data_IF_894929555986
#
_entry.id   IF_894929555986
#
_cell.length_a   1.000
_cell.length_b   1.000
_cell.length_c   1.000
_cell.angle_alpha   90.00
_cell.angle_beta   90.00
_cell.angle_gamma   90.00
#
_symmetry.space_group_name_H-M   'P 1'
#
loop_
_entity.id
_entity.type
_entity.pdbx_description
1 polymer ?
#
# COMPACT_ATOMS: atom_id res chain seq x y z
N UNK A 1 -23.51 -18.72 37.58
CA UNK A 1 -22.43 -18.19 37.87
C UNK A 1 -21.64 -17.03 36.80
N UNK A 2 -21.98 -16.39 36.16
CA UNK A 2 -21.99 -15.22 35.09
C UNK A 2 -20.41 -14.90 35.17
N UNK A 3 -19.52 -15.14 34.50
CA UNK A 3 -18.33 -14.86 33.66
C UNK A 3 -18.70 -13.67 32.49
N UNK A 4 -18.28 -12.45 33.32
CA UNK A 4 -18.56 -11.18 32.44
C UNK A 4 -16.99 -11.61 32.02
N UNK A 5 -16.78 -11.52 31.05
CA UNK A 5 -15.89 -10.95 29.89
C UNK A 5 -16.08 -9.70 29.36
N UNK A 6 -15.32 -8.36 30.16
CA UNK A 6 -15.08 -7.22 29.53
C UNK A 6 -13.91 -7.19 28.52
N UNK A 7 -14.43 -7.38 27.10
CA UNK A 7 -13.56 -7.49 26.18
C UNK A 7 -13.18 -5.86 25.89
N UNK A 8 -12.44 -5.20 26.04
CA UNK A 8 -11.75 -3.99 26.26
C UNK A 8 -11.62 -3.52 24.73
N UNK A 9 -12.51 -2.62 23.78
CA UNK A 9 -12.34 -2.43 22.90
C UNK A 9 -10.51 -1.48 22.82
N UNK A 10 -9.83 -2.06 21.31
CA UNK A 10 -8.66 -1.14 21.38
C UNK A 10 -9.12 -0.54 20.59
N UNK A 11 -9.64 0.81 19.97
CA UNK A 11 -9.42 0.79 18.92
C UNK A 11 -7.65 1.96 18.93
N UNK A 12 -7.04 1.05 17.81
CA UNK A 12 -5.97 1.29 17.06
C UNK A 12 -6.88 1.33 15.30
N UNK A 13 -6.47 2.29 15.23
CA UNK A 13 -7.11 2.18 13.51
C UNK A 13 -6.17 1.51 12.77
N UNK A 14 -6.42 0.48 12.39
CA UNK A 14 -6.19 -0.43 11.01
C UNK A 14 -7.23 -1.35 10.59
N UNK A 15 -8.38 -0.86 10.54
CA UNK A 15 -9.81 -1.79 9.30
C UNK A 15 -9.34 -2.58 8.71
N UNK A 16 -8.25 -3.06 8.20
CA UNK A 16 -8.33 -4.37 7.46
C UNK A 16 -8.16 -5.79 8.49
N UNK A 17 -9.17 -5.96 8.68
CA UNK A 17 -9.15 -7.26 9.58
C UNK A 17 -10.08 -7.61 11.30
N UNK A 18 -11.29 -7.54 10.50
CA UNK A 18 -12.68 -7.82 11.03
C UNK A 18 -13.36 -8.62 10.24
N UNK A 19 -13.93 -9.64 9.68
CA UNK A 19 -14.55 -10.07 8.32
C UNK A 19 -14.21 -10.02 7.39
N UNK A 20 -13.45 -11.16 6.64
CA UNK A 20 -13.60 -11.31 5.22
C UNK A 20 -14.80 -11.44 4.43
N UNK A 21 -14.77 -10.39 3.86
CA UNK A 21 -16.04 -10.22 2.70
C UNK A 21 -14.85 -9.34 1.45
N UNK A 22 -15.04 -10.57 0.34
CA UNK A 22 -14.49 -10.67 -1.20
C UNK A 22 -15.10 -9.25 -1.26
N UNK A 23 -14.07 -8.24 -0.80
CA UNK A 23 -14.53 -6.64 -0.89
C UNK A 23 -13.55 -6.38 -2.26
N UNK A 24 -14.19 -5.33 -3.44
CA UNK A 24 -13.08 -5.28 -4.25
C UNK A 24 -13.47 -3.33 -4.29
N UNK A 25 -11.74 -2.88 -4.31
CA UNK A 25 -11.54 -1.46 -4.17
C UNK A 25 -10.79 -1.49 -5.05
N UNK A 26 -11.60 0.09 -5.94
CA UNK A 26 -10.83 0.57 -7.13
C UNK A 26 -9.92 1.61 -7.11
N UNK A 27 -8.75 1.47 -7.31
CA UNK A 27 -7.71 2.61 -7.68
C UNK A 27 -7.60 3.29 -8.80
N UNK A 28 -7.87 4.48 -9.01
CA UNK A 28 -7.60 5.51 -9.97
C UNK A 28 -6.45 6.08 -10.22
N UNK A 29 -5.23 6.10 -10.52
CA UNK A 29 -3.99 6.82 -11.26
C UNK A 29 -3.39 6.57 -12.74
N UNK A 30 -2.11 7.28 -12.94
CA UNK A 30 -1.74 7.04 -14.14
C UNK A 30 -1.06 5.66 -14.26
N UNK A 31 -0.74 4.77 -15.25
CA UNK A 31 -0.17 4.01 -15.67
C UNK A 31 1.13 4.78 -16.79
N UNK A 32 2.41 3.72 -16.32
CA UNK A 32 2.92 3.96 -17.51
C UNK A 32 3.60 2.75 -18.20
N UNK A 33 3.57 1.82 -19.32
CA UNK A 33 3.71 0.93 -19.84
C UNK A 33 5.43 1.01 -20.76
N UNK A 34 6.48 0.34 -20.04
CA UNK A 34 7.51 0.41 -20.94
C UNK A 34 7.84 -0.97 -21.72
N UNK A 35 8.80 -0.82 -22.25
CA UNK A 35 9.29 -2.24 -23.49
C UNK A 35 10.63 -1.62 -24.14
N UNK A 36 11.35 -2.49 -23.77
CA UNK A 36 13.27 -2.68 -23.94
C UNK A 36 13.45 -0.49 -23.53
N UNK A 37 13.47 -0.03 -24.85
CA UNK A 37 13.75 1.78 -24.57
C UNK A 37 12.90 2.58 -24.81
N UNK A 38 11.28 2.00 -24.95
CA UNK A 38 10.36 2.87 -25.46
C UNK A 38 9.31 2.69 -23.88
N UNK A 39 8.41 4.07 -23.50
CA UNK A 39 7.86 4.07 -22.77
C UNK A 39 6.55 5.26 -23.14
N UNK A 40 5.96 4.75 -22.99
CA UNK A 40 3.84 5.38 -22.84
C UNK A 40 4.25 6.82 -21.86
N UNK A 41 3.30 7.79 -22.27
CA UNK A 41 3.40 8.55 -21.46
C UNK A 41 2.19 8.19 -20.27
N UNK A 42 2.74 8.83 -19.03
CA UNK A 42 1.54 8.54 -18.15
C UNK A 42 -0.13 8.50 -18.65
N UNK A 43 -0.70 7.87 -18.62
CA UNK A 43 -1.75 7.87 -18.75
C UNK A 43 -2.62 7.28 -17.80
N UNK A 44 -4.23 7.59 -17.22
CA UNK A 44 -5.07 7.49 -16.18
C UNK A 44 -5.72 6.04 -15.98
N UNK A 45 -6.03 5.27 -15.42
CA UNK A 45 -6.40 4.09 -15.69
C UNK A 45 -6.84 3.87 -14.25
N UNK A 46 -7.59 2.15 -14.19
CA UNK A 46 -8.04 1.84 -12.82
C UNK A 46 -7.87 0.16 -12.74
N UNK A 47 -7.15 0.21 -11.68
CA UNK A 47 -6.59 -0.93 -11.01
C UNK A 47 -7.83 -1.22 -9.91
N UNK A 48 -8.18 -2.53 -9.80
CA UNK A 48 -9.24 -2.86 -8.97
C UNK A 48 -8.37 -4.11 -8.34
N UNK A 49 -8.57 -3.55 -6.72
CA UNK A 49 -8.40 -5.16 -5.69
C UNK A 49 -9.37 -5.61 -4.84
N UNK A 50 -8.86 -7.36 -5.30
CA UNK A 50 -10.21 -7.69 -4.18
C UNK A 50 -9.43 -8.29 -2.94
N UNK A 51 -9.99 -8.15 -2.15
CA UNK A 51 -9.39 -8.91 -0.29
C UNK A 51 -9.98 -9.95 -0.61
N UNK A 52 -9.90 -10.90 -1.06
CA UNK A 52 -10.64 -12.68 -0.68
C UNK A 52 -10.52 -12.71 0.48
N UNK A 53 -9.01 -12.92 1.27
CA UNK A 53 -8.35 -13.48 3.05
C UNK A 53 -7.85 -12.01 3.56
N UNK A 54 -7.43 -12.00 4.70
CA UNK A 54 -6.62 -11.15 5.62
C UNK A 54 -5.18 -11.74 4.91
N UNK A 55 -4.55 -10.53 4.67
CA UNK A 55 -3.21 -10.80 4.08
C UNK A 55 -3.28 -11.22 3.11
N UNK A 56 -4.19 -11.33 2.08
CA UNK A 56 -4.18 -11.17 0.80
C UNK A 56 -4.77 -10.84 -0.33
N UNK A 57 -4.20 -10.74 -1.73
CA UNK A 57 -4.89 -9.52 -2.57
C UNK A 57 -5.01 -10.32 -3.81
N UNK A 58 -6.06 -10.12 -4.69
CA UNK A 58 -6.07 -10.20 -5.81
C UNK A 58 -5.57 -8.69 -6.73
N UNK A 59 -5.42 -8.89 -7.50
CA UNK A 59 -4.95 -7.03 -8.57
C UNK A 59 -5.40 -7.68 -10.01
N UNK A 60 -6.39 -6.94 -10.47
CA UNK A 60 -6.88 -6.33 -11.65
C UNK A 60 -6.69 -5.27 -12.26
N UNK A 61 -5.67 -5.28 -13.76
CA UNK A 61 -5.70 -4.07 -14.46
C UNK A 61 -6.73 -4.35 -15.22
N UNK A 62 -7.37 -3.44 -15.44
CA UNK A 62 -8.46 -3.38 -16.87
C UNK A 62 -7.96 -2.72 -17.94
N UNK A 63 -8.46 -3.48 -19.31
CA UNK A 63 -8.61 -2.71 -20.65
C UNK A 63 -6.82 -2.82 -21.09
N UNK A 64 -5.89 -3.25 -20.45
CA UNK A 64 -4.78 -3.04 -20.81
C UNK A 64 -4.48 -3.16 -22.62
N UNK A 65 -3.68 -2.13 -23.10
CA UNK A 65 -3.01 -2.06 -24.73
C UNK A 65 -1.48 -2.05 -24.52
N UNK A 66 -1.60 -2.63 -25.11
CA UNK A 66 0.51 -2.72 -25.17
C UNK A 66 0.70 -1.67 -26.43
N UNK A 67 1.39 -1.16 -26.33
CA UNK A 67 1.81 0.21 -27.27
C UNK A 67 3.53 -0.09 -27.40
N UNK A 68 4.08 -0.61 -28.44
CA UNK A 68 5.46 -0.44 -28.69
C UNK A 68 5.66 0.64 -29.82
N UNK A 69 6.87 0.68 -30.01
CA UNK A 69 7.12 2.05 -30.75
C UNK A 69 7.02 1.72 -32.74
N UNK A 70 6.42 2.33 -32.86
CA UNK A 70 6.88 1.90 -34.71
C UNK A 70 5.33 1.27 -34.84
N UNK A 71 4.51 0.67 -34.02
CA UNK A 71 3.82 -0.56 -34.01
C UNK A 71 2.24 -0.08 -33.88
N UNK A 72 1.16 -0.43 -34.24
CA UNK A 72 -0.07 -0.52 -33.80
C UNK A 72 -0.55 -1.08 -32.72
N UNK A 73 -1.14 -0.07 -31.52
CA UNK A 73 -1.97 -0.65 -30.26
C UNK A 73 -2.28 -1.81 -30.19
N UNK A 74 -1.73 -2.93 -29.90
CA UNK A 74 -2.17 -4.19 -29.22
C UNK A 74 -3.25 -4.22 -27.99
N UNK A 75 -4.75 -4.25 -28.36
CA UNK A 75 -5.56 -4.48 -26.94
C UNK A 75 -5.29 -6.20 -26.76
N UNK A 76 -4.54 -6.37 -25.09
CA UNK A 76 -4.45 -7.23 -24.78
C UNK A 76 -5.60 -8.17 -24.15
N UNK A 77 -6.37 -6.72 -23.12
CA UNK A 77 -7.35 -7.16 -21.86
C UNK A 77 -6.64 -6.88 -20.26
N UNK A 78 -7.69 -7.84 -19.84
CA UNK A 78 -7.47 -7.50 -18.54
C UNK A 78 -6.70 -8.18 -17.96
N UNK A 79 -5.66 -7.96 -16.91
CA UNK A 79 -4.78 -8.87 -16.96
C UNK A 79 -4.62 -9.27 -15.10
N UNK A 80 -5.01 -10.07 -14.63
CA UNK A 80 -5.13 -10.40 -13.51
C UNK A 80 -3.90 -11.35 -12.45
N UNK A 81 -3.43 -10.66 -11.27
CA UNK A 81 -2.58 -11.74 -10.14
C UNK A 81 -3.01 -11.92 -9.26
N UNK A 82 -3.85 -12.96 -9.07
CA UNK A 82 -4.38 -13.57 -7.32
C UNK A 82 -3.20 -13.98 -6.48
N UNK A 83 -3.89 -14.32 -5.52
CA UNK A 83 -3.37 -14.39 -4.14
C UNK A 83 -1.85 -14.24 -3.63
N UNK A 84 -1.70 -12.56 -3.94
CA UNK A 84 -0.88 -11.59 -3.11
C UNK A 84 -0.59 -11.48 -1.79
N UNK A 85 0.20 -12.13 -1.44
CA UNK A 85 0.50 -12.27 0.01
C UNK A 85 1.01 -10.73 0.13
N UNK A 86 0.25 -9.84 1.57
CA UNK A 86 0.97 -8.81 1.84
C UNK A 86 1.13 -8.87 3.13
N UNK A 87 2.58 -7.57 3.68
CA UNK A 87 2.98 -7.35 5.03
C UNK A 87 3.14 -6.45 5.54
N UNK A 88 2.36 -6.22 6.58
CA UNK A 88 2.32 -4.69 6.96
C UNK A 88 3.33 -3.57 7.14
N UNK A 89 3.25 -2.92 7.00
CA UNK A 89 4.47 -2.05 7.39
C UNK A 89 3.79 -0.24 7.88
N UNK A 90 3.35 -0.42 9.21
CA UNK A 90 2.60 1.22 9.81
C UNK A 90 1.65 1.06 9.23
N UNK A 91 0.82 2.19 8.56
CA UNK A 91 -0.34 2.58 8.05
C UNK A 91 -0.26 2.22 6.41
N UNK A 92 0.45 1.37 6.03
CA UNK A 92 0.72 0.63 4.62
C UNK A 92 0.81 -0.35 4.52
N UNK A 93 0.51 -1.59 3.69
CA UNK A 93 0.92 -3.04 3.22
C UNK A 93 2.14 -2.96 2.30
N UNK A 94 2.90 -3.74 2.22
CA UNK A 94 3.82 -4.16 0.95
C UNK A 94 3.51 -5.84 0.29
N UNK A 95 3.84 -5.53 -0.76
CA UNK A 95 3.47 -6.49 -1.58
C UNK A 95 5.44 -7.02 -2.72
N UNK A 96 5.81 -7.83 -2.75
CA UNK A 96 6.76 -8.52 -3.63
C UNK A 96 6.24 -10.40 -3.49
N UNK A 97 6.13 -10.16 -4.83
CA UNK A 97 5.92 -11.67 -5.08
C UNK A 97 6.52 -11.86 -6.51
N UNK A 98 7.61 -13.29 -6.86
CA UNK A 98 8.36 -13.03 -7.90
C UNK A 98 7.90 -14.67 -7.98
N UNK A 99 8.29 -14.53 -10.00
CA UNK A 99 7.52 -15.58 -10.86
C UNK A 99 6.35 -16.92 -10.37
N UNK A 100 5.40 -15.74 -10.17
CA UNK A 100 4.05 -15.74 -10.64
C UNK A 100 3.52 -16.10 -11.79
N UNK A 101 2.52 -16.63 -11.98
CA UNK A 101 1.96 -16.09 -13.68
C UNK A 101 0.51 -15.50 -13.52
N UNK A 102 0.56 -14.54 -14.16
CA UNK A 102 -0.57 -13.15 -14.34
C UNK A 102 -1.45 -14.84 -15.29
N UNK A 103 -2.78 -14.11 -15.01
CA UNK A 103 -4.07 -14.60 -16.36
C UNK A 103 -4.20 -13.50 -17.10
N UNK A 104 -4.98 -13.77 -17.94
CA UNK A 104 -5.72 -12.32 -18.67
C UNK A 104 -7.22 -12.97 -19.31
N UNK A 105 -7.96 -11.78 -19.54
CA UNK A 105 -9.67 -11.98 -20.14
C UNK A 105 -9.82 -11.15 -21.16
N UNK A 106 -10.58 -11.14 -21.63
CA UNK A 106 -11.30 -10.02 -22.07
C UNK A 106 -11.72 -8.77 -21.59
N UNK A 107 -11.09 -8.08 -21.71
CA UNK A 107 -12.02 -6.29 -21.49
C UNK A 107 -13.36 -6.26 -21.60
N UNK A 108 -13.09 -4.54 -21.53
CA UNK A 108 -14.87 -4.14 -22.05
C UNK A 108 -15.26 -4.56 -23.25
N UNK A 109 -16.96 -4.66 -23.36
CA UNK A 109 -17.06 -5.11 -24.88
C UNK A 109 -16.72 -3.76 -26.10
N UNK A 110 -17.02 -4.62 -27.17
CA UNK A 110 -16.33 -3.74 -28.30
C UNK A 110 -15.34 -3.59 -28.89
N UNK A 111 -14.58 -4.39 -28.28
CA UNK A 111 -12.88 -4.44 -28.40
C UNK A 111 -12.65 -5.72 -28.92
N UNK A 112 -11.81 -6.42 -30.21
CA UNK A 112 -11.30 -8.00 -29.89
C UNK A 112 -10.13 -7.60 -29.33
N UNK A 113 -10.08 -8.22 -27.97
CA UNK A 113 -9.29 -8.53 -27.39
C UNK A 113 -8.00 -10.07 -27.74
N UNK A 114 -6.66 -9.31 -27.36
CA UNK A 114 -5.52 -10.43 -28.30
C UNK A 114 -4.86 -11.25 -27.36
N UNK A 115 -5.29 -11.34 -25.63
CA UNK A 115 -4.78 -12.24 -25.15
C UNK A 115 -5.14 -13.71 -25.09
N UNK A 116 -5.81 -13.91 -26.21
CA UNK A 116 -5.91 -15.54 -25.88
C UNK A 116 -4.81 -16.24 -26.98
N UNK A 117 -4.81 -14.98 -28.01
CA UNK A 117 -3.79 -15.43 -29.45
C UNK A 117 -1.98 -15.27 -28.55
N UNK A 118 -2.05 -13.92 -28.14
CA UNK A 118 -1.03 -13.66 -27.21
C UNK A 118 -0.38 -15.00 -26.17
N UNK A 119 -1.45 -14.93 -24.86
CA UNK A 119 -0.86 -15.28 -24.06
C UNK A 119 -1.94 -16.56 -23.47
N UNK A 120 -2.26 -17.52 -24.36
CA UNK A 120 -3.26 -18.50 -23.63
C UNK A 120 -2.97 -19.15 -22.45
N UNK A 121 -1.48 -18.95 -22.17
CA UNK A 121 -1.12 -19.83 -20.86
C UNK A 121 -1.14 -18.77 -19.78
N UNK A 122 -1.14 -17.55 -20.31
CA UNK A 122 -0.37 -16.27 -19.26
C UNK A 122 0.80 -15.89 -19.29
N UNK A 123 1.58 -15.02 -18.81
CA UNK A 123 2.54 -14.77 -18.67
C UNK A 123 2.91 -14.75 -17.00
N UNK A 124 4.79 -15.24 -16.85
CA UNK A 124 5.24 -15.12 -15.68
C UNK A 124 5.75 -13.26 -15.42
N UNK A 125 5.32 -12.95 -14.20
CA UNK A 125 4.93 -11.90 -13.49
C UNK A 125 5.59 -11.93 -12.52
N UNK A 126 6.73 -11.18 -12.39
CA UNK A 126 6.88 -10.57 -10.82
C UNK A 126 6.33 -8.93 -10.36
N UNK A 127 5.88 -8.70 -9.30
CA UNK A 127 4.84 -7.82 -8.93
C UNK A 127 5.43 -7.32 -7.62
N UNK A 128 5.25 -6.03 -7.17
CA UNK A 128 5.85 -5.38 -6.01
C UNK A 128 4.98 -4.04 -6.30
N UNK A 129 4.91 -3.61 -4.78
CA UNK A 129 4.18 -2.01 -4.59
C UNK A 129 3.75 -2.00 -3.01
N UNK A 130 2.80 -1.32 -3.00
CA UNK A 130 2.45 -0.64 -1.74
C UNK A 130 0.77 -0.30 -1.54
N UNK A 131 0.03 -0.41 -1.08
CA UNK A 131 -1.20 -0.45 -0.53
C UNK A 131 -1.73 0.20 0.97
N UNK A 132 -2.58 1.61 0.38
CA UNK A 132 -3.18 1.62 1.66
C UNK A 132 -5.05 1.75 1.44
N UNK A 133 -6.06 2.33 2.43
CA UNK A 133 -7.23 2.30 2.16
C UNK A 133 -7.44 3.69 0.84
N UNK A 134 -6.06 4.29 0.41
CA UNK A 134 -6.42 5.53 -0.40
C UNK A 134 -5.46 5.20 -1.69
N UNK A 135 -4.28 4.50 -1.75
CA UNK A 135 -3.44 4.37 -2.26
C UNK A 135 -3.04 3.22 -2.86
N UNK A 136 -2.75 3.58 -3.98
CA UNK A 136 -1.85 2.07 -4.46
C UNK A 136 -0.87 2.46 -5.28
N UNK A 137 0.32 2.09 -4.89
CA UNK A 137 1.37 1.73 -6.09
C UNK A 137 1.68 0.31 -6.48
N UNK A 138 1.99 0.33 -7.04
CA UNK A 138 2.81 -1.14 -7.74
C UNK A 138 3.70 -1.37 -9.48
N UNK A 139 4.46 -1.96 -9.53
CA UNK A 139 5.24 -2.55 -10.83
C UNK A 139 4.82 -3.58 -10.98
N UNK A 140 4.52 -3.89 -11.89
CA UNK A 140 4.37 -5.45 -12.51
C UNK A 140 5.35 -5.78 -14.31
N UNK A 141 6.08 -6.74 -13.92
CA UNK A 141 7.23 -7.03 -15.02
C UNK A 141 6.61 -8.34 -15.25
N UNK A 142 6.05 -8.22 -16.73
CA UNK A 142 5.24 -9.42 -17.57
C UNK A 142 6.45 -9.97 -18.41
N UNK A 143 6.80 -10.97 -18.27
CA UNK A 143 8.01 -11.97 -18.78
C UNK A 143 7.56 -12.61 -20.50
N UNK A 144 7.91 -11.67 -21.25
CA UNK A 144 7.28 -12.89 -22.56
C UNK A 144 8.54 -12.78 -23.30
N UNK A 145 9.38 -13.90 -23.56
CA UNK A 145 10.53 -14.89 -24.11
C UNK A 145 11.35 -14.18 -23.72
N UNK A 146 11.80 -12.70 -24.18
CA UNK A 146 13.13 -12.50 -23.92
C UNK A 146 13.03 -11.09 -23.75
N UNK A 147 12.00 -10.52 -23.74
CA UNK A 147 10.95 -9.21 -23.38
C UNK A 147 10.62 -9.04 -22.24
N UNK A 148 10.55 -8.00 -21.67
CA UNK A 148 9.84 -7.67 -20.14
C UNK A 148 9.39 -6.35 -20.63
N UNK A 149 7.83 -6.81 -20.25
CA UNK A 149 6.62 -5.46 -20.20
C UNK A 149 6.71 -4.96 -18.61
N UNK A 150 7.46 -3.68 -19.05
CA UNK A 150 7.45 -3.24 -17.56
C UNK A 150 6.07 -1.90 -17.11
N UNK A 151 5.27 -2.57 -16.25
CA UNK A 151 4.30 -1.38 -16.07
C UNK A 151 4.18 -0.82 -14.99
N UNK A 152 4.19 0.49 -14.89
CA UNK A 152 4.24 1.03 -13.30
C UNK A 152 2.60 1.93 -13.47
N UNK A 153 2.23 1.66 -12.20
CA UNK A 153 0.80 2.11 -11.60
C UNK A 153 0.99 3.15 -10.43
N UNK A 154 0.82 4.62 -10.72
CA UNK A 154 0.94 5.48 -9.66
C UNK A 154 1.84 6.00 -9.23
N UNK A 155 1.95 6.63 -8.06
CA UNK A 155 3.83 7.27 -7.50
C UNK A 155 4.14 6.40 -5.95
N UNK A 156 5.63 6.33 -5.70
CA UNK A 156 5.86 5.61 -5.17
C UNK A 156 6.06 6.88 -3.68
N UNK A 157 5.17 7.82 -3.28
CA UNK A 157 5.16 8.84 -2.63
C UNK A 157 3.78 8.45 -1.27
N UNK A 158 4.17 6.83 -0.55
CA UNK A 158 3.64 6.41 0.90
C UNK A 158 5.09 7.30 1.80
N UNK A 159 4.20 8.35 2.37
CA UNK A 159 5.39 9.42 2.56
C UNK A 159 5.44 8.87 3.74
N UNK A 160 6.43 8.22 4.27
CA UNK A 160 7.22 7.86 6.01
C UNK A 160 6.99 9.35 6.56
N UNK A 161 5.80 10.14 6.88
CA UNK A 161 6.03 10.42 7.71
C UNK A 161 5.28 9.89 9.13
N UNK A 162 5.79 10.27 10.52
CA UNK A 162 5.65 10.19 11.74
C UNK A 162 3.96 10.27 12.11
N UNK A 163 3.00 8.91 11.41
CA UNK A 163 1.19 9.54 11.88
C UNK A 163 1.65 9.18 13.22
N UNK A 164 2.23 8.62 14.19
CA UNK A 164 2.11 8.13 15.43
C UNK A 164 3.23 8.08 15.94
N UNK A 165 3.50 8.63 17.43
CA UNK A 165 4.39 7.91 18.42
C UNK A 165 3.85 6.74 19.37
N UNK A 166 4.76 5.83 19.23
CA UNK A 166 4.30 4.28 20.59
C UNK A 166 4.47 4.81 21.94
N UNK A 167 3.80 6.01 22.56
CA UNK A 167 3.96 6.27 24.04
C UNK A 167 3.64 4.91 24.52
N UNK A 168 4.55 3.87 24.95
CA UNK A 168 4.00 2.64 25.42
C UNK A 168 2.61 2.93 26.67
N UNK A 169 2.13 1.89 27.29
CA UNK A 169 1.36 2.21 28.32
C UNK A 169 1.31 3.06 29.00
N UNK A 170 0.31 3.77 28.84
CA UNK A 170 0.25 4.67 29.81
C UNK A 170 0.12 4.87 31.79
N UNK A 171 1.45 5.25 31.74
CA UNK A 171 1.94 5.43 32.76
C UNK A 171 1.29 7.21 33.70
N UNK A 172 1.45 6.59 34.86
CA UNK A 172 1.18 8.19 36.05
C UNK A 172 2.35 9.05 35.40
N UNK A 173 3.57 8.94 35.34
CA UNK A 173 4.95 9.48 35.30
C UNK A 173 5.14 9.59 33.79
N UNK A 174 5.93 10.33 33.12
CA UNK A 174 6.63 10.06 32.25
C UNK A 174 8.13 11.28 31.79
N UNK A 175 8.77 10.68 30.93
CA UNK A 175 9.93 11.46 30.44
C UNK A 175 9.90 12.52 29.88
N UNK A 176 10.71 13.41 30.45
CA UNK A 176 10.69 14.96 28.95
C UNK A 176 11.81 14.95 28.30
N UNK A 177 11.48 14.82 27.05
CA UNK A 177 12.90 15.80 26.44
C UNK A 177 12.89 16.97 25.30
N UNK A 178 14.15 17.79 24.93
CA UNK A 178 14.11 18.64 24.01
C UNK A 178 14.15 18.16 22.37
N UNK A 179 13.17 18.99 22.08
CA UNK A 179 13.54 18.65 20.17
C UNK A 179 14.55 17.82 19.88
N UNK A 180 15.55 17.96 20.44
CA UNK A 180 16.77 17.89 19.90
C UNK A 180 17.15 16.52 20.45
N UNK A 181 15.74 15.28 21.30
CA UNK A 181 16.10 14.38 21.87
C UNK A 181 16.84 14.38 23.30
N UNK A 182 17.30 14.95 23.65
CA UNK A 182 18.12 15.14 25.13
C UNK A 182 16.81 15.19 26.32
N UNK A 183 17.37 14.17 27.23
CA UNK A 183 16.02 14.37 28.29
C UNK A 183 16.54 14.58 29.27
N UNK A 184 15.68 16.40 29.65
CA UNK A 184 15.48 16.83 30.68
C UNK A 184 14.61 16.71 32.03
N UNK A 185 13.98 15.75 32.06
CA UNK A 185 13.26 15.20 33.19
C UNK A 185 13.17 13.74 33.01
N UNK A 186 12.92 13.17 34.00
CA UNK A 186 13.10 11.83 33.99
C UNK A 186 11.67 10.83 35.03
N UNK A 187 10.84 10.17 34.56
CA UNK A 187 9.67 9.70 35.65
C UNK A 187 8.78 10.91 36.60
N UNK A 188 8.48 11.86 36.16
CA UNK A 188 7.90 12.91 36.49
C UNK A 188 6.09 12.35 36.59
N UNK A 189 5.46 12.82 37.48
CA UNK A 189 4.30 13.15 37.44
C UNK A 189 4.07 13.66 35.75
N UNK A 190 2.77 13.54 34.64
CA UNK A 190 2.42 13.91 33.51
C UNK A 190 1.51 15.50 34.07
N UNK A 191 1.16 15.54 35.05
CA UNK A 191 0.52 16.98 35.71
C UNK A 191 1.56 18.53 35.80
N UNK A 192 3.04 17.63 36.06
CA UNK A 192 3.92 18.50 36.87
C UNK A 192 5.09 18.36 35.72
N UNK A 193 5.21 18.31 34.29
CA UNK A 193 5.83 17.21 33.68
C UNK A 193 6.54 18.89 33.26
N UNK A 194 6.00 19.57 33.03
CA UNK A 194 6.81 20.99 32.49
C UNK A 194 7.08 21.94 33.70
N UNK A 195 7.12 21.49 34.92
CA UNK A 195 7.21 22.74 36.41
C UNK A 195 8.88 22.69 36.41
N UNK A 196 9.08 24.19 36.18
CA UNK A 196 10.61 24.53 36.41
C UNK A 196 11.27 24.67 35.37
N UNK A 197 11.03 24.39 34.35
CA UNK A 197 11.32 23.97 33.03
C UNK A 197 11.43 25.49 32.15
N UNK A 198 12.53 25.78 31.51
CA UNK A 198 12.49 27.52 30.69
C UNK A 198 11.11 27.36 29.88
N UNK A 199 10.74 28.35 29.09
CA UNK A 199 10.00 28.14 27.67
C UNK A 199 10.66 27.49 26.83
N UNK A 200 9.81 27.17 26.29
CA UNK A 200 9.68 26.31 25.01
C UNK A 200 9.23 24.77 24.47
N UNK A 201 9.78 24.23 23.87
CA UNK A 201 9.14 22.92 22.55
C UNK A 201 9.25 22.02 23.49
N UNK A 202 8.89 20.88 24.47
CA UNK A 202 9.26 19.76 24.86
C UNK A 202 8.88 18.46 24.23
N UNK A 203 8.97 17.41 24.28
CA UNK A 203 8.11 16.08 24.11
C UNK A 203 8.06 15.51 25.46
N UNK A 204 6.58 15.09 25.46
CA UNK A 204 5.91 14.74 27.12
C UNK A 204 5.50 13.82 26.50
N UNK A 205 5.57 12.49 27.16
CA UNK A 205 4.32 11.04 26.93
C UNK A 205 4.24 11.17 25.54
N UNK A 206 5.75 11.42 24.72
CA UNK A 206 5.85 11.41 22.69
C UNK A 206 5.03 12.55 21.98
N UNK A 207 4.54 13.47 22.98
CA UNK A 207 3.71 14.33 22.43
C UNK A 207 4.58 15.97 22.22
N UNK A 208 4.53 16.64 21.58
CA UNK A 208 5.33 17.98 21.50
C UNK A 208 4.18 19.06 22.50
N UNK A 209 4.60 19.35 22.93
CA UNK A 209 4.00 20.53 24.53
C UNK A 209 4.86 21.36 24.12
N UNK A 210 4.10 22.68 24.37
CA UNK A 210 4.83 23.92 24.33
C UNK A 210 4.28 24.54 25.96
N UNK A 211 6.01 25.53 26.79
CA UNK A 211 5.35 25.60 27.82
C UNK A 211 5.45 27.40 27.47
N UNK A 212 5.00 28.06 28.12
CA UNK A 212 4.67 29.19 28.04
C UNK A 212 5.33 29.68 28.98
#
# INVERSE_FOLDING_TARGET
MKKLLLATLTACGVWLGAQAQNTTHDYTDDLVVSVDNFSTPPMPTTVSIEFPEEGLINIELKNFTLEMEGADPIPVGNIHVSEVPVTPQGDYNVFDLKQKTATFSDGDPGTLWMWSLLFPNGLPIDISGKISDTKLYCTLDLTFGTQIIHVTFGKDDFESSIHSTWAGKQTETTNVYTLQGMRVKSNVAKTHALDGLQKGIYIVDGKKVIKE
#
